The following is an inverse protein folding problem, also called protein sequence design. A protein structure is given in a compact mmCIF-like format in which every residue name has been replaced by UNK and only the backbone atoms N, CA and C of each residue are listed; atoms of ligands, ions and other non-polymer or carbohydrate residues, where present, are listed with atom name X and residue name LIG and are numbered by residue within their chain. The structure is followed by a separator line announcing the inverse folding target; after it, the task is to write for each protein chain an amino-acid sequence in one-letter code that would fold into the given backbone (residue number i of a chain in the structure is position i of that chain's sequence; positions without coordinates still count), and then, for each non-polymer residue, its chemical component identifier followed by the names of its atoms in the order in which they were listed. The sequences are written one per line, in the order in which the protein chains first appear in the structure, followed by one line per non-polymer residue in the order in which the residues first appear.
data_IF_710958211177
#
_entry.id   IF_710958211177
#
_cell.length_a   1.000
_cell.length_b   1.000
_cell.length_c   1.000
_cell.angle_alpha   90.00
_cell.angle_beta   90.00
_cell.angle_gamma   90.00
#
_symmetry.space_group_name_H-M   'P 1'
#
loop_
_entity.id
_entity.type
_entity.pdbx_description
1 polymer ?
#
# COMPACT_ATOMS: atom_id res chain seq x y z
N UNK A 1 4.71 4.99 -58.76
CA UNK A 1 3.14 3.83 -58.57
C UNK A 1 2.49 4.36 -57.05
N UNK A 2 0.88 4.50 -57.10
CA UNK A 2 0.33 4.79 -56.16
C UNK A 2 -0.43 3.36 -55.89
N UNK A 3 -0.22 3.33 -54.53
CA UNK A 3 -1.07 2.02 -53.74
C UNK A 3 -1.75 3.01 -52.43
N UNK A 4 -2.74 3.92 -52.71
CA UNK A 4 -3.37 4.48 -51.85
C UNK A 4 -4.41 2.94 -51.11
N UNK A 5 -4.90 2.88 -49.73
CA UNK A 5 -5.71 1.95 -49.34
C UNK A 5 -6.69 2.71 -48.42
N UNK A 6 -7.68 3.14 -48.94
CA UNK A 6 -9.19 3.37 -47.85
C UNK A 6 -9.52 2.00 -47.69
N UNK A 7 -10.11 1.73 -46.56
CA UNK A 7 -11.00 2.77 -45.62
C UNK A 7 -12.12 1.82 -44.78
N UNK A 8 -12.25 1.90 -44.05
CA UNK A 8 -13.19 1.42 -42.62
C UNK A 8 -14.05 0.51 -42.44
N UNK A 9 -13.93 -0.09 -41.46
CA UNK A 9 -15.36 -0.55 -41.16
C UNK A 9 -15.54 -0.42 -39.09
N UNK A 10 -16.11 0.31 -38.90
CA UNK A 10 -16.80 -0.01 -37.67
C UNK A 10 -17.91 -0.59 -37.16
N UNK A 11 -17.78 -1.38 -36.10
CA UNK A 11 -19.04 -2.27 -36.02
C UNK A 11 -18.57 -2.77 -34.40
N UNK A 12 -19.07 -1.94 -33.08
CA UNK A 12 -20.05 -1.89 -32.41
C UNK A 12 -19.98 -2.77 -31.17
N UNK A 13 -19.76 -1.67 -29.78
CA UNK A 13 -20.39 -2.02 -29.09
C UNK A 13 -20.93 -3.32 -28.04
N UNK A 14 -19.85 -3.87 -27.58
CA UNK A 14 -20.31 -4.73 -26.08
C UNK A 14 -20.06 -3.67 -24.62
N UNK A 15 -20.91 -3.17 -24.71
CA UNK A 15 -21.81 -2.59 -23.54
C UNK A 15 -21.66 -3.80 -22.14
N UNK A 16 -20.59 -3.64 -20.94
CA UNK A 16 -21.37 -3.87 -19.75
C UNK A 16 -20.33 -3.35 -19.04
N UNK A 17 -21.47 -2.30 -18.10
CA UNK A 17 -20.97 -1.42 -16.88
C UNK A 17 -20.51 -2.22 -15.69
N UNK A 18 -19.28 -1.69 -15.34
CA UNK A 18 -18.84 -2.15 -14.17
C UNK A 18 -17.61 -0.23 -13.36
N UNK A 19 -18.04 0.03 -12.86
CA UNK A 19 -17.91 1.35 -12.86
C UNK A 19 -16.31 1.25 -11.41
N UNK A 20 -15.38 0.97 -12.18
CA UNK A 20 -14.13 1.13 -11.50
C UNK A 20 -12.90 2.61 -12.11
N UNK A 21 -13.61 3.24 -11.19
CA UNK A 21 -12.81 4.47 -11.32
C UNK A 21 -11.04 4.33 -11.74
N UNK A 22 -10.87 3.96 -12.64
CA UNK A 22 -9.04 4.22 -12.65
C UNK A 22 -8.57 5.77 -12.26
N UNK A 23 -7.85 5.75 -11.23
CA UNK A 23 -6.99 6.60 -11.08
C UNK A 23 -5.44 6.53 -11.55
N UNK A 24 -5.15 6.47 -12.77
CA UNK A 24 -4.06 6.68 -12.81
C UNK A 24 -3.39 8.10 -13.28
N UNK A 25 -3.28 8.60 -11.85
CA UNK A 25 -2.59 9.78 -12.31
C UNK A 25 -1.37 9.86 -12.71
N UNK A 26 -1.26 10.27 -13.66
CA UNK A 26 0.57 11.09 -14.23
C UNK A 26 0.62 12.01 -13.66
N UNK A 27 1.35 12.33 -12.75
CA UNK A 27 1.96 13.47 -12.87
C UNK A 27 3.20 13.07 -11.76
N UNK A 28 4.23 13.19 -12.40
CA UNK A 28 5.80 13.69 -12.01
C UNK A 28 6.13 13.35 -10.40
N UNK A 29 7.75 12.83 -10.82
CA UNK A 29 8.47 12.89 -9.65
C UNK A 29 8.55 13.74 -8.60
N UNK A 30 8.28 13.00 -6.85
CA UNK A 30 8.45 13.55 -6.06
C UNK A 30 9.54 12.58 -5.47
N UNK A 31 10.52 13.38 -5.04
CA UNK A 31 11.06 12.79 -3.77
C UNK A 31 10.74 12.48 -2.68
N UNK A 32 11.30 10.88 -2.53
CA UNK A 32 10.88 10.09 -1.32
C UNK A 32 11.01 11.76 0.05
N UNK A 33 9.52 12.05 0.28
CA UNK A 33 9.61 13.10 1.48
C UNK A 33 9.03 12.30 2.57
N UNK A 34 10.27 11.66 3.11
CA UNK A 34 10.02 10.93 4.92
C UNK A 34 9.50 11.80 5.69
N UNK A 35 8.07 11.70 5.95
CA UNK A 35 7.07 12.54 6.91
C UNK A 35 7.75 11.38 8.16
N UNK A 36 9.02 11.53 9.13
CA UNK A 36 9.37 11.27 9.86
C UNK A 36 8.08 11.62 11.13
N UNK A 37 7.59 11.05 11.20
CA UNK A 37 6.44 11.05 12.41
C UNK A 37 7.43 11.46 14.07
N UNK A 38 6.77 12.45 14.60
CA UNK A 38 7.19 12.48 16.04
C UNK A 38 7.39 11.76 16.91
N UNK A 39 7.23 10.29 16.56
CA UNK A 39 7.17 9.10 17.37
C UNK A 39 8.14 8.05 16.63
N UNK A 40 9.11 7.68 17.07
CA UNK A 40 10.20 6.56 16.64
C UNK A 40 9.77 5.37 16.43
N UNK A 41 9.71 4.67 15.30
CA UNK A 41 8.42 3.53 15.32
C UNK A 41 9.20 2.53 16.66
N UNK A 42 10.03 2.47 17.26
CA UNK A 42 10.03 1.43 18.31
C UNK A 42 9.48 1.52 19.40
N UNK A 43 8.77 3.01 19.40
CA UNK A 43 8.13 3.17 20.89
C UNK A 43 6.71 2.97 20.64
N UNK A 44 6.33 2.24 19.32
CA UNK A 44 5.03 1.66 19.21
C UNK A 44 4.64 0.16 19.80
N UNK A 45 3.44 -0.02 20.29
CA UNK A 45 3.06 -0.93 20.96
C UNK A 45 3.36 -2.48 20.15
N UNK A 46 2.86 -2.14 18.77
CA UNK A 46 3.26 -2.93 17.48
C UNK A 46 4.27 -3.10 17.28
N UNK A 47 5.33 -2.51 17.69
CA UNK A 47 6.71 -2.77 16.87
C UNK A 47 7.63 -4.17 17.26
N UNK A 48 7.31 -4.51 18.66
CA UNK A 48 8.57 -5.86 19.08
C UNK A 48 7.66 -6.82 17.81
N UNK A 49 5.85 -7.31 17.67
CA UNK A 49 6.11 -8.57 16.78
C UNK A 49 6.02 -7.83 15.22
N UNK A 50 6.10 -6.24 15.06
CA UNK A 50 6.27 -6.33 13.52
C UNK A 50 8.14 -6.80 13.31
N UNK A 51 8.67 -6.33 14.00
CA UNK A 51 10.58 -6.64 14.17
C UNK A 51 10.43 -7.92 14.20
N UNK A 52 9.56 -8.85 14.56
CA UNK A 52 9.07 -10.47 14.97
C UNK A 52 9.61 -11.14 13.38
N UNK A 53 8.66 -10.41 12.64
CA UNK A 53 7.66 -10.73 11.72
C UNK A 53 8.31 -10.21 10.12
N UNK A 54 8.93 -9.49 10.62
CA UNK A 54 9.34 -8.40 8.86
C UNK A 54 10.90 -7.79 9.61
N UNK A 55 11.77 -8.44 8.73
CA UNK A 55 13.02 -7.63 8.31
C UNK A 55 13.38 -6.67 8.54
N UNK A 56 13.50 -5.85 9.33
CA UNK A 56 13.10 -4.23 10.10
C UNK A 56 14.78 -3.65 8.85
N UNK A 57 15.86 -4.28 9.04
CA UNK A 57 16.91 -3.93 8.44
C UNK A 57 17.33 -3.27 7.29
N UNK A 58 16.64 -3.84 6.50
CA UNK A 58 16.33 -4.08 4.62
C UNK A 58 15.17 -2.76 4.39
N UNK A 59 14.20 -2.46 5.40
CA UNK A 59 13.02 -1.59 5.10
C UNK A 59 13.43 -0.11 5.67
N UNK A 60 12.52 0.98 4.48
CA UNK A 60 12.32 2.00 4.51
C UNK A 60 10.54 1.53 5.92
N UNK A 61 10.26 2.63 6.13
CA UNK A 61 8.76 3.09 7.05
C UNK A 61 8.09 4.48 6.63
N UNK A 62 6.62 4.00 6.95
CA UNK A 62 5.93 4.95 6.50
C UNK A 62 4.37 4.86 7.60
N UNK A 63 4.17 6.02 7.96
CA UNK A 63 3.00 6.02 8.84
C UNK A 63 2.04 6.58 8.09
N UNK A 64 1.25 6.42 6.64
CA UNK A 64 0.44 6.82 5.86
C UNK A 64 -0.89 6.89 6.93
N UNK A 65 -0.84 6.41 7.82
CA UNK A 65 -2.67 7.17 8.98
C UNK A 65 -2.24 6.78 10.26
N UNK A 66 -2.43 7.57 11.08
CA UNK A 66 -2.29 7.73 12.30
C UNK A 66 -3.67 8.61 12.94
N UNK A 67 -4.74 7.87 13.31
CA UNK A 67 -5.60 8.57 14.10
C UNK A 67 -5.76 8.08 15.72
N UNK A 68 -7.43 8.66 16.16
CA UNK A 68 -7.67 7.59 17.71
C UNK A 68 -7.93 6.42 17.16
N UNK A 69 -8.48 6.02 16.34
CA UNK A 69 -8.70 3.55 16.01
C UNK A 69 -8.16 3.62 15.37
N UNK A 70 -7.22 3.73 14.38
CA UNK A 70 -5.89 2.58 13.91
C UNK A 70 -4.62 3.53 13.25
N UNK A 71 -3.80 2.86 13.26
CA UNK A 71 -2.64 3.32 12.43
C UNK A 71 -2.08 2.26 11.56
N UNK A 72 -1.73 2.73 10.54
CA UNK A 72 -1.24 2.28 9.62
C UNK A 72 0.17 2.62 8.81
N UNK A 73 1.13 1.24 9.14
CA UNK A 73 2.19 1.54 8.52
C UNK A 73 2.96 0.25 7.33
N UNK A 74 3.12 1.44 6.08
CA UNK A 74 3.72 0.69 5.18
C UNK A 74 5.42 0.40 5.48
N UNK A 75 6.00 -0.51 5.03
CA UNK A 75 7.33 -1.27 4.80
C UNK A 75 7.48 -1.38 3.21
N UNK A 76 8.48 -0.82 3.13
CA UNK A 76 8.79 -0.23 1.78
C UNK A 76 10.64 -1.31 1.59
N UNK A 77 10.48 -1.97 0.21
CA UNK A 77 12.19 -2.66 -0.06
C UNK A 77 12.40 -1.94 -1.23
N UNK A 78 13.63 -1.01 -1.38
CA UNK A 78 13.80 -0.55 -2.20
C UNK A 78 12.55 0.37 -3.02
N UNK A 79 12.03 1.40 -2.39
CA UNK A 79 10.96 1.67 -2.90
C UNK A 79 9.49 0.73 -2.95
N UNK A 80 9.17 -0.56 -3.28
CA UNK A 80 8.66 -1.07 -3.63
C UNK A 80 7.73 -1.50 -2.03
N UNK A 81 6.43 -1.22 -1.61
CA UNK A 81 5.71 -2.22 -0.67
C UNK A 81 5.61 -3.17 -0.43
N UNK A 82 5.98 -3.47 0.60
CA UNK A 82 6.34 -5.28 0.62
C UNK A 82 5.34 -5.73 1.99
N UNK A 83 5.04 -5.00 2.95
CA UNK A 83 4.24 -5.35 4.32
C UNK A 83 3.30 -4.13 4.53
N UNK A 84 2.07 -4.10 5.31
CA UNK A 84 1.44 -3.25 5.77
C UNK A 84 0.87 -4.35 6.81
N UNK A 85 1.59 -3.02 8.20
CA UNK A 85 0.75 -3.30 9.39
C UNK A 85 -0.48 -2.33 9.39
N UNK A 86 -1.56 -3.03 10.38
CA UNK A 86 -2.88 -2.11 10.55
C UNK A 86 -2.78 -2.41 12.28
N UNK A 87 -2.82 -1.50 13.13
CA UNK A 87 -3.18 -1.36 14.50
C UNK A 87 -4.55 -0.59 14.54
N UNK A 88 -5.47 -2.20 15.04
CA UNK A 88 -6.67 -1.68 15.45
C UNK A 88 -6.56 -1.07 17.17
N UNK A 89 -6.59 0.29 17.18
CA UNK A 89 -6.42 0.80 18.73
C UNK A 89 -6.99 0.39 19.80
N UNK A 90 -8.75 0.24 19.51
CA UNK A 90 -9.77 -0.03 20.55
C UNK A 90 -9.50 -1.51 21.10
N UNK A 91 -9.20 -2.46 19.89
CA UNK A 91 -8.72 -3.59 20.48
C UNK A 91 -7.72 -3.98 20.65
N UNK A 92 -6.78 -3.34 20.61
CA UNK A 92 -5.56 -3.59 20.13
C UNK A 92 -5.02 -4.75 18.92
N UNK A 93 -5.66 -4.64 18.63
CA UNK A 93 -5.34 -5.65 17.52
C UNK A 93 -4.51 -5.56 15.79
N UNK A 94 -3.46 -5.95 15.94
CA UNK A 94 -2.54 -6.35 14.98
C UNK A 94 -2.72 -6.85 13.87
N UNK A 95 -2.57 -6.27 12.69
CA UNK A 95 -3.03 -7.20 11.25
C UNK A 95 -1.72 -6.92 10.46
N UNK A 96 -0.91 -7.66 10.30
CA UNK A 96 0.51 -7.85 9.60
C UNK A 96 0.11 -8.76 8.38
N UNK A 97 0.04 -7.81 7.08
CA UNK A 97 0.15 -8.58 5.51
C UNK A 97 1.55 -8.30 4.60
N UNK A 98 1.43 -9.47 4.24
CA UNK A 98 2.63 -9.26 3.19
C UNK A 98 1.87 -9.31 1.63
N UNK A 99 2.25 -7.75 1.13
CA UNK A 99 1.27 -7.97 -0.17
C UNK A 99 1.27 -9.21 -1.32
N UNK A 100 2.19 -9.69 -1.15
CA UNK A 100 1.74 -11.27 -2.00
C UNK A 100 1.54 -11.89 -1.59
N UNK A 101 1.69 -12.36 -0.40
CA UNK A 101 1.32 -13.93 0.23
C UNK A 101 0.00 -13.96 1.33
N UNK A 102 -0.34 -12.49 1.25
CA UNK A 102 -1.03 -12.26 1.96
C UNK A 102 -1.21 -11.84 4.01
N UNK A 103 -2.01 -12.39 4.44
CA UNK A 103 -1.70 -12.45 6.22
C UNK A 103 -0.92 -12.99 6.92
N UNK A 104 0.00 -12.43 7.19
CA UNK A 104 0.45 -13.03 8.11
C UNK A 104 0.97 -13.23 9.89
N UNK A 105 -0.52 -11.72 10.16
CA UNK A 105 0.06 -11.61 11.67
C UNK A 105 -1.48 -11.19 12.00
N UNK A 106 -2.32 -11.46 12.52
CA UNK A 106 -3.62 -11.62 13.51
C UNK A 106 -4.43 -11.44 14.69
N UNK A 107 -3.84 -11.03 15.53
CA UNK A 107 -4.34 -11.31 16.61
C UNK A 107 -4.48 -9.68 17.43
N UNK A 108 -4.70 -10.35 18.84
CA UNK A 108 -5.02 -8.70 20.25
C UNK A 108 -3.71 -9.00 20.86
N UNK A 109 -2.85 -8.10 20.80
CA UNK A 109 -1.42 -7.64 21.16
C UNK A 109 -1.36 -6.91 23.02
N UNK A 110 -0.80 -7.40 23.76
CA UNK A 110 -0.53 -6.37 24.85
C UNK A 110 0.52 -5.42 25.00
#
# INVERSE_FOLDING_TARGET
MKISVLVISLLLLTSCNGSYQSLVSKKTEQAPLSHQSDHPLHDLVEYPIISDVVDMKEMDWDITKDNLYKRVILFKKNGEIKYKSIYIKKTNRLKLVKLDEGLLYNKIIQ
#
